data_IF_596935706489
#
_entry.id   IF_596935706489
#
_cell.length_a   1.000
_cell.length_b   1.000
_cell.length_c   1.000
_cell.angle_alpha   90.00
_cell.angle_beta   90.00
_cell.angle_gamma   90.00
#
_symmetry.space_group_name_H-M   'P 1'
#
loop_
_entity.id
_entity.type
_entity.pdbx_description
1 polymer ?
#
# COMPACT_ATOMS: atom_id res chain seq x y z
N UNK A 1 72.34 75.54 38.72
CA UNK A 1 73.09 74.25 37.88
C UNK A 1 72.96 73.18 38.56
N UNK A 2 72.90 72.12 37.38
CA UNK A 2 73.18 71.16 37.11
C UNK A 2 71.57 70.17 37.57
N UNK A 3 71.81 69.21 36.83
CA UNK A 3 70.48 68.15 36.09
C UNK A 3 71.64 67.07 36.60
N UNK A 4 70.08 65.85 37.41
CA UNK A 4 70.26 64.82 36.46
C UNK A 4 69.33 64.24 36.93
N UNK A 5 68.40 63.30 36.22
CA UNK A 5 67.12 62.92 36.12
C UNK A 5 67.32 61.27 35.93
N UNK A 6 67.13 60.40 36.83
CA UNK A 6 66.76 58.37 36.63
C UNK A 6 65.71 58.17 36.43
N UNK A 7 65.48 57.71 35.57
CA UNK A 7 63.86 57.53 34.77
C UNK A 7 63.95 55.77 35.53
N UNK A 8 62.77 55.09 36.34
CA UNK A 8 63.16 53.60 36.02
C UNK A 8 61.79 53.21 35.21
N UNK A 9 62.40 52.36 34.37
CA UNK A 9 61.25 51.73 33.41
C UNK A 9 60.58 50.90 33.98
N UNK A 10 58.78 50.86 33.01
CA UNK A 10 57.58 49.96 32.81
C UNK A 10 58.11 49.22 32.27
N UNK A 11 57.88 47.87 32.42
CA UNK A 11 57.85 46.40 32.28
C UNK A 11 57.20 46.41 31.07
N UNK A 12 57.50 46.37 29.78
CA UNK A 12 56.79 46.03 28.51
C UNK A 12 57.05 44.29 28.76
N UNK A 13 55.48 43.90 28.93
CA UNK A 13 55.52 42.68 28.46
C UNK A 13 55.83 42.59 27.07
N UNK A 14 56.00 42.16 26.55
CA UNK A 14 55.78 42.05 24.71
C UNK A 14 55.31 40.60 24.90
N UNK A 15 53.82 40.64 24.33
CA UNK A 15 52.90 39.67 24.04
C UNK A 15 53.43 39.32 22.73
N UNK A 16 53.86 37.88 22.53
CA UNK A 16 54.64 37.12 21.82
C UNK A 16 52.71 37.16 20.55
N UNK A 17 52.97 37.65 19.44
CA UNK A 17 51.66 37.60 18.05
C UNK A 17 51.91 35.57 17.50
N UNK A 18 52.63 35.23 18.01
CA UNK A 18 52.86 33.61 17.18
C UNK A 18 52.46 32.63 17.90
N UNK A 19 52.03 32.42 19.05
CA UNK A 19 51.10 31.92 20.20
C UNK A 19 50.01 31.62 19.74
N UNK A 20 49.22 32.98 20.04
CA UNK A 20 47.81 32.89 19.88
C UNK A 20 46.85 32.59 18.46
N UNK A 21 48.15 32.70 17.73
CA UNK A 21 47.68 32.36 15.68
C UNK A 21 47.46 30.67 15.88
N UNK A 22 48.61 29.86 16.30
CA UNK A 22 48.76 28.20 16.56
C UNK A 22 47.60 27.69 17.27
N UNK A 23 46.90 28.48 18.31
CA UNK A 23 46.47 28.01 19.33
C UNK A 23 44.66 28.11 18.61
N UNK A 24 44.36 29.28 18.10
CA UNK A 24 42.95 29.58 17.32
C UNK A 24 42.63 28.71 15.90
N UNK A 25 43.81 28.70 15.62
CA UNK A 25 43.91 27.43 14.26
C UNK A 25 43.64 25.97 14.69
N UNK A 26 44.15 25.15 16.09
CA UNK A 26 44.05 24.08 16.19
C UNK A 26 42.80 23.89 17.14
N UNK A 27 41.88 24.77 17.37
CA UNK A 27 40.45 24.84 18.26
C UNK A 27 39.41 25.02 17.00
N UNK A 28 40.16 25.90 16.11
CA UNK A 28 39.16 25.78 14.77
C UNK A 28 38.90 24.35 14.07
N UNK A 29 40.25 23.78 14.07
CA UNK A 29 39.95 22.28 13.45
C UNK A 29 39.62 21.47 14.12
N UNK A 30 39.49 21.40 15.18
CA UNK A 30 38.52 20.84 16.26
C UNK A 30 37.24 20.45 15.89
N UNK A 31 36.37 22.14 16.60
CA UNK A 31 35.45 22.18 16.09
C UNK A 31 35.01 21.94 14.39
N UNK A 32 35.71 21.91 13.34
CA UNK A 32 35.58 22.39 11.95
C UNK A 32 35.45 20.08 11.68
N UNK A 33 36.22 19.46 12.51
CA UNK A 33 35.75 17.85 12.29
C UNK A 33 34.68 17.28 13.19
N UNK A 34 34.30 17.97 14.69
CA UNK A 34 33.44 17.88 15.47
C UNK A 34 31.76 18.27 14.33
N UNK A 35 32.04 19.49 14.13
CA UNK A 35 30.88 19.74 13.12
C UNK A 35 30.78 18.80 11.83
N UNK A 36 31.87 18.36 10.84
CA UNK A 36 31.95 17.12 10.05
C UNK A 36 31.29 16.13 10.63
N UNK A 37 31.96 15.37 11.70
CA UNK A 37 31.65 14.11 11.75
C UNK A 37 29.64 14.25 12.66
N UNK A 38 29.56 15.24 13.10
CA UNK A 38 27.83 15.52 13.30
C UNK A 38 26.69 15.57 11.92
N UNK A 39 27.49 16.48 11.36
CA UNK A 39 27.14 16.00 9.45
C UNK A 39 26.96 14.79 8.75
N UNK A 40 27.89 14.10 9.36
CA UNK A 40 28.03 12.68 8.72
C UNK A 40 27.22 11.88 9.32
N UNK A 41 27.09 11.86 10.90
CA UNK A 41 26.55 11.22 11.23
C UNK A 41 24.92 11.73 10.91
N UNK A 42 24.20 12.61 11.29
CA UNK A 42 22.99 13.49 10.82
C UNK A 42 22.19 13.15 9.54
N UNK A 43 23.52 12.76 8.69
CA UNK A 43 23.53 12.65 7.24
C UNK A 43 22.97 10.94 7.22
N UNK A 44 23.75 9.79 7.78
CA UNK A 44 23.48 8.60 7.84
C UNK A 44 22.05 8.28 8.51
N UNK A 45 21.88 8.92 9.59
CA UNK A 45 20.74 8.58 10.15
C UNK A 45 19.55 9.13 8.91
N UNK A 46 19.83 10.54 8.39
CA UNK A 46 18.82 11.06 7.53
C UNK A 46 18.28 9.93 6.38
N UNK A 47 19.71 8.92 5.60
CA UNK A 47 19.58 8.44 4.74
C UNK A 47 18.63 6.68 5.33
N UNK A 48 19.08 6.71 6.15
CA UNK A 48 18.14 5.37 7.53
C UNK A 48 17.09 5.94 7.53
N UNK A 49 16.78 6.95 7.94
CA UNK A 49 15.15 7.47 8.05
C UNK A 49 14.31 7.18 6.61
N UNK A 50 15.21 7.95 5.85
CA UNK A 50 14.71 7.73 4.00
C UNK A 50 14.63 6.57 3.72
N UNK A 51 14.87 5.64 3.90
CA UNK A 51 15.02 4.24 3.55
C UNK A 51 14.00 3.71 4.22
N UNK A 52 13.83 3.76 5.57
CA UNK A 52 12.85 2.99 6.30
C UNK A 52 11.18 3.63 5.58
N UNK A 53 11.35 4.85 5.74
CA UNK A 53 10.06 5.28 5.26
C UNK A 53 9.60 4.90 3.52
N UNK A 54 10.61 4.76 2.85
CA UNK A 54 10.47 4.15 1.48
C UNK A 54 9.83 2.55 1.43
N UNK A 55 10.56 1.93 3.01
CA UNK A 55 10.20 0.53 2.68
C UNK A 55 8.91 0.21 3.33
N UNK A 56 8.69 0.71 3.86
CA UNK A 56 7.33 1.19 5.07
C UNK A 56 6.38 1.66 3.89
N UNK A 57 6.23 2.62 3.24
CA UNK A 57 5.06 3.07 2.86
C UNK A 57 5.13 2.51 1.20
N UNK A 58 6.09 1.66 1.01
CA UNK A 58 5.80 0.70 0.37
C UNK A 58 4.68 0.46 0.09
N UNK A 59 3.95 0.72 -0.71
CA UNK A 59 2.36 0.11 -1.30
C UNK A 59 2.42 -1.74 -1.93
N UNK A 60 2.22 -2.37 -1.14
CA UNK A 60 1.78 -3.70 -1.30
C UNK A 60 0.18 -4.05 -2.05
N UNK A 61 0.21 -4.84 -2.95
CA UNK A 61 -0.74 -5.57 -3.41
C UNK A 61 -1.14 -6.44 -1.87
N UNK A 62 -2.88 -6.35 -1.59
CA UNK A 62 -3.99 -7.10 -1.31
C UNK A 62 -3.82 -8.53 -1.38
N UNK A 63 -4.18 -9.42 -0.27
CA UNK A 63 -4.03 -10.58 -0.25
C UNK A 63 -5.33 -11.10 -0.21
N UNK A 64 -6.23 -11.32 -1.41
CA UNK A 64 -7.68 -11.57 -0.79
C UNK A 64 -7.47 -13.57 -0.92
N UNK A 65 -8.57 -14.14 -0.29
CA UNK A 65 -8.60 -15.40 -0.46
C UNK A 65 -9.79 -15.84 0.18
N UNK A 66 -10.55 -17.13 -1.01
CA UNK A 66 -11.87 -16.90 -1.10
C UNK A 66 -12.09 -18.45 -0.19
N UNK A 67 -12.91 -18.09 0.90
CA UNK A 67 -12.92 -19.04 2.30
C UNK A 67 -14.10 -20.36 1.68
N UNK A 68 -15.34 -19.75 1.73
CA UNK A 68 -16.47 -20.53 0.71
C UNK A 68 -17.56 -19.97 -0.03
N UNK A 69 -17.95 -20.72 -0.55
CA UNK A 69 -18.94 -20.31 -1.78
C UNK A 69 -20.09 -20.95 -1.10
N UNK A 70 -21.21 -20.23 -1.18
CA UNK A 70 -22.50 -20.87 -0.28
C UNK A 70 -23.78 -20.23 -1.93
N UNK A 71 -24.21 -21.37 -2.10
CA UNK A 71 -25.61 -21.35 -3.00
C UNK A 71 -26.74 -20.99 -2.06
N UNK A 72 -27.31 -20.06 -1.52
CA UNK A 72 -28.59 -19.98 -0.93
C UNK A 72 -29.86 -20.26 -1.77
N UNK A 73 -29.98 -19.54 -2.61
CA UNK A 73 -31.36 -19.98 -3.55
C UNK A 73 -31.46 -20.09 -5.12
N UNK A 74 -32.12 -20.79 -5.80
CA UNK A 74 -32.26 -21.37 -7.25
C UNK A 74 -33.23 -21.32 -7.66
N UNK A 75 -33.92 -20.16 -8.24
CA UNK A 75 -34.92 -20.80 -9.23
C UNK A 75 -35.21 -21.11 -10.26
N UNK A 76 -35.46 -22.18 -10.59
CA UNK A 76 -34.82 -23.15 -11.42
C UNK A 76 -35.86 -22.03 -12.79
N UNK A 77 -37.01 -22.02 -13.10
CA UNK A 77 -38.41 -21.70 -13.89
C UNK A 77 -37.08 -20.04 -14.32
N UNK A 78 -36.63 -19.47 -13.77
CA UNK A 78 -35.77 -18.18 -13.74
C UNK A 78 -34.33 -17.71 -13.94
N UNK A 79 -33.90 -19.17 -13.45
CA UNK A 79 -31.92 -19.45 -13.21
C UNK A 79 -31.88 -18.43 -12.65
N UNK A 80 -32.32 -17.96 -11.61
CA UNK A 80 -31.80 -16.96 -10.98
C UNK A 80 -31.27 -17.78 -9.99
N UNK A 81 -29.59 -17.07 -9.08
CA UNK A 81 -28.84 -17.98 -8.08
C UNK A 81 -28.39 -16.89 -7.77
N UNK A 82 -28.72 -16.93 -6.11
CA UNK A 82 -27.91 -16.03 -4.96
C UNK A 82 -27.31 -17.00 -4.34
N UNK A 83 -25.97 -16.37 -4.58
CA UNK A 83 -24.57 -16.96 -4.37
C UNK A 83 -23.77 -16.26 -3.41
N UNK A 84 -23.57 -16.34 -1.82
CA UNK A 84 -22.85 -15.89 -0.57
C UNK A 84 -21.56 -16.57 -0.89
N UNK A 85 -20.55 -15.42 -1.47
CA UNK A 85 -19.03 -15.91 -1.09
C UNK A 85 -18.53 -14.89 0.27
N UNK A 86 -17.54 -16.44 1.04
CA UNK A 86 -17.21 -15.64 2.41
C UNK A 86 -15.85 -15.66 1.38
N UNK A 87 -15.50 -14.35 1.69
CA UNK A 87 -13.99 -13.66 1.14
C UNK A 87 -12.90 -13.14 2.35
N UNK A 88 -12.05 -13.63 2.47
CA UNK A 88 -10.72 -12.81 3.48
C UNK A 88 -10.13 -12.23 2.78
N UNK A 89 -10.28 -10.65 2.50
CA UNK A 89 -9.69 -9.67 2.47
C UNK A 89 -8.54 -9.06 3.79
N UNK A 90 -7.01 -9.32 3.12
CA UNK A 90 -5.57 -9.46 3.82
C UNK A 90 -5.08 -7.77 2.96
N UNK A 91 -4.81 -6.94 3.96
CA UNK A 91 -4.11 -5.53 3.90
C UNK A 91 -2.29 -6.02 4.28
N UNK A 92 -1.63 -6.00 3.64
CA UNK A 92 -0.38 -6.23 3.97
C UNK A 92 0.43 -4.63 4.09
N UNK A 93 0.04 -3.61 3.62
CA UNK A 93 0.28 -2.28 4.02
C UNK A 93 0.49 -2.12 5.44
N UNK A 94 1.65 -1.13 5.39
CA UNK A 94 1.95 -0.73 7.23
C UNK A 94 0.39 0.60 7.01
N UNK A 95 0.12 1.31 6.26
CA UNK A 95 -1.44 2.15 6.53
C UNK A 95 -2.54 1.66 6.19
N UNK A 96 -3.69 1.92 7.22
CA UNK A 96 -5.02 1.64 6.76
C UNK A 96 -5.60 2.07 5.54
N UNK A 97 -6.41 1.20 5.03
CA UNK A 97 -7.29 2.11 4.02
C UNK A 97 -8.32 1.54 3.97
N UNK A 98 -9.41 3.03 3.93
CA UNK A 98 -10.55 3.24 3.60
C UNK A 98 -11.12 3.24 3.05
N UNK A 99 -12.01 2.39 2.49
CA UNK A 99 -12.66 2.06 1.06
C UNK A 99 -14.49 2.73 1.71
N UNK A 100 -14.97 3.02 0.19
CA UNK A 100 -16.59 3.38 -0.30
C UNK A 100 -16.82 1.90 -0.48
N UNK A 101 -18.15 2.10 -0.85
CA UNK A 101 -18.77 1.57 -1.62
C UNK A 101 -18.27 0.55 -2.92
N UNK A 102 -18.03 -0.81 -2.82
CA UNK A 102 -17.43 -1.34 -3.57
C UNK A 102 -18.45 -1.62 -4.73
N UNK A 103 -17.91 -2.12 -6.25
CA UNK A 103 -18.87 -3.17 -7.42
C UNK A 103 -17.86 -3.98 -7.57
N UNK A 104 -18.29 -5.34 -7.87
CA UNK A 104 -17.58 -6.41 -8.07
C UNK A 104 -18.82 -6.84 -10.05
N UNK A 105 -18.04 -6.09 -10.97
CA UNK A 105 -18.88 -6.48 -12.09
C UNK A 105 -18.37 -8.42 -12.42
N UNK A 106 -19.26 -9.11 -12.70
CA UNK A 106 -19.06 -10.51 -13.26
C UNK A 106 -18.95 -10.52 -14.85
N UNK A 107 -18.63 -11.34 -15.25
CA UNK A 107 -18.57 -11.45 -17.03
C UNK A 107 -17.99 -12.98 -17.51
N UNK A 108 -18.99 -13.10 -18.41
CA UNK A 108 -18.52 -14.58 -19.00
C UNK A 108 -18.25 -14.03 -20.98
N UNK A 109 -17.57 -15.38 -20.95
CA UNK A 109 -16.90 -14.98 -22.36
C UNK A 109 -17.14 -13.70 -22.77
N UNK A 110 -16.47 -12.35 -22.11
CA UNK A 110 -15.83 -11.08 -22.05
C UNK A 110 -17.28 -10.16 -21.85
N UNK A 111 -18.40 -10.90 -21.82
CA UNK A 111 -19.80 -10.33 -22.14
C UNK A 111 -20.25 -10.58 -20.39
N UNK A 112 -20.76 -9.16 -19.74
CA UNK A 112 -21.20 -8.49 -18.68
C UNK A 112 -22.59 -9.49 -18.07
N UNK A 113 -22.38 -10.37 -17.06
CA UNK A 113 -23.14 -10.56 -16.85
C UNK A 113 -24.45 -10.65 -15.49
N UNK A 114 -23.29 -9.56 -14.00
CA UNK A 114 -23.75 -8.83 -13.01
C UNK A 114 -22.81 -8.49 -12.66
N UNK A 115 -23.69 -7.65 -11.80
CA UNK A 115 -22.78 -6.23 -10.82
C UNK A 115 -22.99 -7.02 -9.34
N UNK A 116 -22.07 -6.84 -8.48
CA UNK A 116 -22.60 -7.13 -7.03
C UNK A 116 -21.63 -6.06 -6.16
N UNK A 117 -22.45 -5.32 -5.74
CA UNK A 117 -22.18 -4.31 -4.20
C UNK A 117 -21.67 -4.67 -3.26
N UNK A 118 -20.43 -4.54 -2.82
CA UNK A 118 -20.14 -4.60 -1.72
C UNK A 118 -20.16 -3.40 -0.26
N UNK A 119 -20.27 -3.67 0.81
CA UNK A 119 -20.15 -2.52 1.77
C UNK A 119 -19.31 -1.69 1.85
N UNK A 120 -18.82 -0.44 2.22
CA UNK A 120 -18.21 0.18 2.84
C UNK A 120 -17.11 -0.30 3.74
N UNK A 121 -15.97 0.11 3.96
CA UNK A 121 -15.29 -0.21 5.44
C UNK A 121 -13.80 0.41 5.17
N UNK A 122 -12.91 -0.27 6.17
CA UNK A 122 -11.85 -0.17 7.01
C UNK A 122 -11.17 -1.59 6.55
N UNK A 123 -9.62 -1.24 6.49
CA UNK A 123 -9.08 -2.00 6.31
C UNK A 123 -7.75 -2.15 6.48
N UNK A 124 -7.77 -2.60 8.49
CA UNK A 124 -6.26 -2.23 9.09
C UNK A 124 -5.28 -2.16 8.50
N UNK A 125 -3.95 -1.69 8.70
CA UNK A 125 -2.50 -2.15 8.64
C UNK A 125 -2.23 -3.90 9.35
N UNK A 126 -1.46 -4.40 8.01
CA UNK A 126 -1.44 -5.74 8.67
C UNK A 126 -2.42 -6.74 9.38
N UNK A 127 -3.58 -6.32 8.39
CA UNK A 127 -4.55 -7.00 9.22
C UNK A 127 -5.72 -7.79 8.02
N UNK A 128 -6.22 -8.85 8.20
CA UNK A 128 -7.27 -9.48 7.49
C UNK A 128 -8.54 -9.03 7.91
N UNK A 129 -9.60 -9.06 7.24
CA UNK A 129 -10.97 -9.04 7.25
C UNK A 129 -11.61 -9.89 6.44
N UNK A 130 -12.90 -9.93 7.14
CA UNK A 130 -13.31 -11.31 5.93
C UNK A 130 -14.68 -10.94 6.51
N UNK A 131 -15.13 -10.88 4.69
CA UNK A 131 -16.52 -9.92 4.59
C UNK A 131 -17.70 -11.21 3.48
N UNK A 132 -18.51 -11.13 3.52
CA UNK A 132 -19.70 -11.78 3.14
C UNK A 132 -20.13 -11.04 1.60
N UNK A 133 -19.94 -11.57 0.82
CA UNK A 133 -20.83 -11.17 -0.47
C UNK A 133 -21.37 -11.47 -0.98
N UNK A 134 -22.35 -11.26 -1.59
CA UNK A 134 -23.94 -11.80 -2.12
C UNK A 134 -24.01 -11.27 -3.47
N UNK A 135 -24.25 -12.64 -3.88
CA UNK A 135 -23.82 -12.08 -5.43
C UNK A 135 -25.38 -12.88 -5.86
N UNK A 136 -26.34 -11.89 -6.75
CA UNK A 136 -27.47 -12.27 -7.51
C UNK A 136 -26.92 -12.47 -9.34
N UNK A 137 -26.70 -14.09 -9.40
CA UNK A 137 -26.74 -14.36 -11.13
C UNK A 137 -28.09 -14.42 -11.92
N UNK A 138 -27.90 -13.64 -12.53
CA UNK A 138 -29.28 -13.38 -13.42
C UNK A 138 -29.10 -14.34 -14.55
N UNK A 139 -29.45 -15.44 -14.71
CA UNK A 139 -29.54 -16.44 -15.77
C UNK A 139 -30.01 -16.16 -16.80
N UNK A 140 -31.07 -15.13 -16.84
CA UNK A 140 -31.31 -14.88 -18.33
C UNK A 140 -29.76 -14.11 -19.25
N UNK A 141 -29.08 -13.12 -18.52
CA UNK A 141 -27.60 -12.92 -19.46
C UNK A 141 -26.76 -13.89 -19.33
N UNK A 142 -26.63 -15.02 -18.97
CA UNK A 142 -25.84 -16.16 -19.22
C UNK A 142 -26.61 -17.10 -20.77
N UNK A 143 -28.08 -16.97 -20.66
CA UNK A 143 -28.33 -17.79 -21.33
C UNK A 143 -28.33 -17.11 -23.13
N UNK A 144 -28.55 -15.64 -23.00
CA UNK A 144 -28.12 -14.79 -24.41
C UNK A 144 -26.46 -15.33 -25.29
N UNK A 145 -26.13 -15.86 -23.91
CA UNK A 145 -24.17 -16.25 -24.72
C UNK A 145 -24.56 -17.63 -25.42
N UNK A 146 -23.90 -17.55 -27.09
CA UNK A 146 -23.94 -18.33 -27.65
C UNK A 146 -23.19 -19.55 -27.53
N UNK A 147 -22.40 -19.38 -26.40
CA UNK A 147 -21.21 -20.67 -25.76
C UNK A 147 -21.41 -21.22 -24.81
N UNK A 148 -22.65 -20.72 -23.89
CA UNK A 148 -23.13 -21.48 -22.96
C UNK A 148 -23.35 -23.49 -22.94
N UNK A 149 -24.12 -23.28 -23.87
CA UNK A 149 -24.63 -24.77 -24.24
C UNK A 149 -23.07 -25.80 -24.53
N UNK A 150 -22.49 -25.52 -25.07
CA UNK A 150 -20.61 -25.64 -25.69
C UNK A 150 -19.96 -25.73 -24.11
N UNK A 151 -20.11 -24.84 -23.73
CA UNK A 151 -18.66 -24.86 -22.72
C UNK A 151 -19.58 -25.85 -20.82
N UNK A 152 -20.86 -25.93 -21.13
CA UNK A 152 -21.62 -26.66 -20.13
C UNK A 152 -21.51 -28.22 -20.56
N UNK A 153 -21.38 -28.21 -21.98
CA UNK A 153 -21.58 -29.58 -22.38
C UNK A 153 -20.18 -30.10 -22.25
N UNK A 154 -18.88 -29.06 -22.28
CA UNK A 154 -17.95 -29.57 -21.86
C UNK A 154 -17.55 -29.44 -20.55
N UNK A 155 -18.51 -29.12 -19.39
CA UNK A 155 -18.38 -29.15 -18.41
C UNK A 155 -17.55 -28.40 -17.39
N UNK A 156 -17.13 -27.42 -17.75
CA UNK A 156 -16.17 -26.02 -17.48
C UNK A 156 -17.11 -24.61 -17.44
N UNK A 157 -17.03 -23.77 -16.57
CA UNK A 157 -17.29 -22.47 -17.18
C UNK A 157 -16.40 -21.72 -16.85
N UNK A 158 -16.09 -20.86 -17.80
CA UNK A 158 -14.86 -19.81 -17.82
C UNK A 158 -15.39 -18.56 -17.32
N UNK A 159 -15.00 -17.90 -15.87
CA UNK A 159 -15.88 -16.70 -15.40
C UNK A 159 -14.90 -15.86 -14.92
N UNK A 160 -15.63 -14.55 -15.40
CA UNK A 160 -14.41 -13.26 -15.35
C UNK A 160 -15.23 -12.34 -13.82
N UNK A 161 -14.01 -11.48 -12.99
CA UNK A 161 -14.84 -10.64 -11.92
C UNK A 161 -13.82 -9.42 -12.28
N UNK A 162 -14.20 -8.38 -12.20
CA UNK A 162 -13.88 -6.57 -12.44
C UNK A 162 -14.04 -5.85 -11.09
N UNK A 163 -13.59 -6.00 -9.58
CA UNK A 163 -13.68 -5.28 -8.55
C UNK A 163 -12.81 -3.60 -8.93
N UNK A 164 -13.40 -2.63 -8.68
CA UNK A 164 -12.82 -1.59 -8.08
C UNK A 164 -13.18 -0.75 -6.58
N UNK A 165 -12.00 -1.02 -6.18
CA UNK A 165 -12.49 -0.61 -4.72
C UNK A 165 -11.52 0.67 -5.07
N UNK A 166 -12.42 1.96 -4.03
CA UNK A 166 -11.71 3.50 -4.58
C UNK A 166 -11.77 3.21 -2.84
N UNK A 167 -11.02 4.53 -2.37
CA UNK A 167 -10.29 4.75 -0.95
C UNK A 167 -9.66 5.45 -1.04
N UNK A 168 -9.42 5.60 0.47
CA UNK A 168 -7.82 6.67 1.07
C UNK A 168 -7.07 5.98 2.31
N UNK A 169 -5.94 6.39 1.44
CA UNK A 169 -5.21 5.74 2.60
C UNK A 169 -4.72 7.22 3.56
N UNK A 170 -4.21 6.54 4.53
CA UNK A 170 -3.92 7.39 5.95
C UNK A 170 -2.32 7.64 5.92
N UNK A 171 -1.63 8.58 5.34
CA UNK A 171 -0.23 8.39 6.04
C UNK A 171 0.27 9.27 6.41
N UNK A 172 0.90 9.25 8.11
CA UNK A 172 1.32 10.13 8.72
C UNK A 172 0.01 10.82 9.84
N UNK A 173 -0.85 9.89 9.74
CA UNK A 173 -1.82 10.21 10.88
C UNK A 173 -2.81 11.94 10.23
N UNK A 174 -2.31 12.34 9.26
CA UNK A 174 -3.18 13.44 8.66
C UNK A 174 -3.12 13.83 6.98
N UNK A 175 -2.10 12.87 6.77
CA UNK A 175 -2.24 13.13 4.67
C UNK A 175 -2.79 12.02 4.25
N UNK A 176 -4.04 12.62 3.72
CA UNK A 176 -5.21 11.69 3.13
C UNK A 176 -5.15 11.70 1.49
N UNK A 177 -4.48 9.94 1.00
CA UNK A 177 -4.27 10.00 -0.65
C UNK A 177 -5.58 9.17 -1.01
N UNK A 178 -5.86 10.16 -2.30
CA UNK A 178 -7.23 9.14 -3.06
C UNK A 178 -5.75 7.64 -3.47
N UNK A 179 -6.52 6.04 -3.18
CA UNK A 179 -6.29 5.29 -4.31
C UNK A 179 -7.57 4.31 -4.41
N UNK A 180 -6.86 3.88 -5.83
CA UNK A 180 -8.63 2.98 -6.39
C UNK A 180 -7.58 1.61 -6.86
N UNK A 181 -7.94 0.59 -5.89
CA UNK A 181 -7.30 -0.95 -6.22
C UNK A 181 -8.24 -1.40 -6.92
N UNK A 182 -7.94 -1.98 -8.34
CA UNK A 182 -8.19 -2.55 -9.20
C UNK A 182 -8.21 -4.31 -8.94
N UNK A 183 -9.07 -5.15 -9.13
CA UNK A 183 -9.32 -6.68 -8.89
C UNK A 183 -9.41 -7.02 -10.21
N UNK A 184 -8.61 -7.71 -11.23
CA UNK A 184 -9.10 -8.16 -12.36
C UNK A 184 -8.97 -9.63 -11.84
N UNK A 185 -10.02 -10.62 -11.92
CA UNK A 185 -9.60 -12.14 -11.54
C UNK A 185 -10.52 -13.08 -12.92
N UNK A 186 -10.16 -13.95 -13.33
CA UNK A 186 -10.27 -15.17 -13.94
C UNK A 186 -10.59 -16.62 -13.18
N UNK A 187 -11.83 -17.34 -13.39
CA UNK A 187 -12.19 -18.56 -12.56
C UNK A 187 -12.00 -19.64 -13.84
N UNK A 188 -12.40 -20.45 -13.05
CA UNK A 188 -12.78 -21.99 -14.11
C UNK A 188 -13.50 -22.76 -12.98
N UNK A 189 -14.57 -22.43 -13.36
CA UNK A 189 -15.60 -23.11 -12.46
C UNK A 189 -16.18 -24.98 -13.32
N UNK A 190 -15.58 -25.48 -12.16
CA UNK A 190 -15.79 -27.13 -12.83
C UNK A 190 -17.15 -27.84 -12.35
N UNK A 191 -18.29 -27.64 -13.51
CA UNK A 191 -19.77 -28.34 -13.03
C UNK A 191 -20.09 -29.57 -12.70
N UNK A 192 -19.57 -30.37 -12.47
CA UNK A 192 -19.44 -31.75 -11.91
C UNK A 192 -19.34 -31.59 -10.72
N UNK A 193 -18.08 -31.13 -10.25
CA UNK A 193 -17.64 -31.22 -9.24
C UNK A 193 -18.19 -29.60 -8.51
N UNK A 194 -18.95 -29.17 -9.05
CA UNK A 194 -19.22 -27.80 -8.51
C UNK A 194 -17.83 -26.77 -7.71
N UNK A 195 -16.96 -26.72 -7.95
CA UNK A 195 -15.78 -26.08 -7.51
C UNK A 195 -14.86 -25.13 -8.33
N UNK A 196 -14.16 -24.42 -7.70
CA UNK A 196 -13.43 -23.97 -8.22
C UNK A 196 -11.89 -24.04 -8.45
N UNK A 197 -11.67 -25.23 -9.78
CA UNK A 197 -9.91 -25.89 -8.96
C UNK A 197 -9.00 -24.87 -9.44
N UNK A 198 -9.07 -23.91 -10.33
CA UNK A 198 -8.35 -23.14 -10.74
C UNK A 198 -8.52 -21.32 -10.93
N UNK A 199 -7.73 -20.60 -10.40
CA UNK A 199 -7.79 -18.99 -10.18
C UNK A 199 -6.94 -18.43 -10.54
N UNK A 200 -6.85 -17.28 -11.26
CA UNK A 200 -5.80 -15.96 -11.11
C UNK A 200 -6.74 -14.60 -11.20
N UNK A 201 -5.71 -13.96 -10.21
CA UNK A 201 -6.34 -12.64 -9.83
C UNK A 201 -4.56 -11.77 -9.87
N UNK A 202 -5.65 -11.16 -10.57
CA UNK A 202 -4.57 -9.34 -10.94
C UNK A 202 -4.73 -8.72 -10.26
N UNK A 203 -4.21 -8.22 -9.82
CA UNK A 203 -4.27 -6.55 -9.42
C UNK A 203 -3.30 -5.54 -9.32
N UNK A 204 -3.81 -4.39 -9.41
CA UNK A 204 -3.67 -3.14 -9.88
C UNK A 204 -3.81 -1.73 -8.80
N UNK A 205 -2.90 -1.05 -8.34
CA UNK A 205 -3.47 0.25 -7.95
C UNK A 205 -3.30 1.01 -8.96
N UNK A 206 -3.92 2.48 -8.65
CA UNK A 206 -3.89 3.52 -9.04
C UNK A 206 -3.49 4.75 -8.16
N UNK A 207 -2.90 5.49 -8.11
CA UNK A 207 -2.81 6.71 -6.96
C UNK A 207 -3.32 7.95 -7.70
#
# INVERSE_FOLDING_TARGET
MGENKEQISPTHDSENPSSSNKSHDIIRRRCRRRILYCGCVAAIVGVVILVLALTVFKVREPIITMNSVNVQRFHPNKLNLTVIADVSFKNPNAVSFRYGNTTTTISYRGSTIGEVPGPPGVAPAHRTKRMNLTMDVLGDKLLESPNLLTDVGAGSLGVGSLTIIGGRVKILGFIKHHVDVILNCSYTFNISTQSIPDHSCHQHVKL
#
